data_IF_297064298806
#
_entry.id   IF_297064298806
#
_cell.length_a   1.000
_cell.length_b   1.000
_cell.length_c   1.000
_cell.angle_alpha   90.00
_cell.angle_beta   90.00
_cell.angle_gamma   90.00
#
_symmetry.space_group_name_H-M   'P 1'
#
loop_
_entity.id
_entity.type
_entity.pdbx_description
1 polymer ?
#
# COMPACT_ATOMS: atom_id res chain seq x y z
N UNK A 1 -10.35 -20.36 -58.27
CA UNK A 1 -11.21 -19.77 -56.83
C UNK A 1 -10.39 -19.45 -55.67
N UNK A 2 -10.00 -18.34 -55.86
CA UNK A 2 -8.75 -18.05 -54.30
C UNK A 2 -9.54 -17.90 -52.97
N UNK A 3 -9.73 -18.47 -51.76
CA UNK A 3 -10.50 -18.25 -50.97
C UNK A 3 -9.40 -17.55 -50.20
N UNK A 4 -9.44 -16.00 -50.02
CA UNK A 4 -8.31 -15.39 -49.80
C UNK A 4 -8.70 -15.40 -47.76
N UNK A 5 -7.90 -16.21 -47.05
CA UNK A 5 -7.84 -16.74 -45.81
C UNK A 5 -7.49 -15.02 -45.08
N UNK A 6 -8.73 -14.18 -44.31
CA UNK A 6 -8.35 -13.07 -44.00
C UNK A 6 -7.60 -13.79 -42.21
N UNK A 7 -6.69 -12.58 -41.89
CA UNK A 7 -6.15 -13.11 -40.51
C UNK A 7 -7.50 -12.92 -39.46
N UNK A 8 -7.22 -13.61 -38.30
CA UNK A 8 -8.22 -13.48 -37.60
C UNK A 8 -8.20 -12.17 -36.49
N UNK A 9 -8.87 -10.96 -36.35
CA UNK A 9 -8.60 -10.14 -35.71
C UNK A 9 -7.51 -10.60 -34.24
N UNK A 10 -6.15 -9.81 -34.49
CA UNK A 10 -5.07 -9.81 -33.45
C UNK A 10 -5.92 -9.01 -32.25
N UNK A 11 -6.25 -10.13 -31.02
CA UNK A 11 -6.98 -9.31 -30.02
C UNK A 11 -5.56 -8.04 -29.30
N UNK A 12 -6.09 -7.18 -28.75
CA UNK A 12 -5.47 -5.66 -28.65
C UNK A 12 -4.57 -6.24 -27.51
N UNK A 13 -3.01 -5.38 -27.66
CA UNK A 13 -1.95 -6.00 -27.19
C UNK A 13 -1.93 -5.94 -25.59
N UNK A 14 -2.37 -6.93 -25.19
CA UNK A 14 -2.70 -7.35 -23.45
C UNK A 14 -1.00 -6.41 -22.94
N UNK A 15 -1.15 -5.46 -23.16
CA UNK A 15 0.73 -4.28 -22.72
C UNK A 15 0.55 -4.38 -21.30
N UNK A 16 0.31 -5.20 -20.54
CA UNK A 16 0.32 -5.19 -19.08
C UNK A 16 2.17 -5.23 -18.64
N UNK A 17 2.17 -3.76 -18.19
CA UNK A 17 3.16 -3.26 -17.32
C UNK A 17 3.34 -3.96 -15.69
N UNK A 18 4.46 -4.06 -15.51
CA UNK A 18 4.68 -4.44 -14.14
C UNK A 18 5.73 -3.19 -13.74
N UNK A 19 5.16 -2.82 -12.58
CA UNK A 19 5.84 -2.02 -12.09
C UNK A 19 6.07 -2.85 -10.35
N UNK A 20 7.45 -2.12 -9.99
CA UNK A 20 8.18 -2.51 -8.84
C UNK A 20 8.50 -0.93 -7.85
N UNK A 21 7.30 -0.54 -7.01
CA UNK A 21 7.73 0.62 -6.07
C UNK A 21 8.41 0.38 -4.81
N UNK A 22 9.47 0.98 -4.54
CA UNK A 22 10.51 0.80 -3.20
C UNK A 22 9.70 2.53 -2.72
N UNK A 23 9.60 2.54 -1.90
CA UNK A 23 8.89 3.61 -0.91
C UNK A 23 9.51 3.63 0.48
N UNK A 24 10.27 4.81 0.71
CA UNK A 24 11.31 4.79 1.75
C UNK A 24 11.12 6.44 2.60
N UNK A 25 11.11 6.27 4.35
CA UNK A 25 10.64 7.36 4.93
C UNK A 25 9.97 6.81 6.12
N UNK A 26 9.14 7.51 6.51
CA UNK A 26 8.20 7.20 7.66
C UNK A 26 7.00 6.58 7.29
N UNK A 27 6.85 5.11 6.55
CA UNK A 27 5.88 4.90 5.99
C UNK A 27 5.30 3.41 6.54
N UNK A 28 5.84 2.68 8.09
CA UNK A 28 5.10 2.07 8.55
C UNK A 28 4.63 1.94 10.02
N UNK A 29 3.54 1.27 10.23
CA UNK A 29 2.84 1.29 11.34
C UNK A 29 1.70 2.43 11.63
N UNK A 30 1.80 3.56 10.03
CA UNK A 30 1.09 4.17 9.82
C UNK A 30 -0.23 4.45 8.91
N UNK A 31 -0.93 2.75 8.52
CA UNK A 31 -1.99 2.39 7.96
C UNK A 31 -1.39 2.17 6.18
N UNK A 32 -0.02 2.43 5.70
CA UNK A 32 0.30 2.53 4.23
C UNK A 32 -0.15 1.13 3.14
N UNK A 33 0.14 0.01 4.06
CA UNK A 33 0.00 -1.05 3.28
C UNK A 33 -1.82 -1.00 2.99
N UNK A 34 -2.72 -0.89 4.20
CA UNK A 34 -4.07 -0.75 3.82
C UNK A 34 -4.17 0.62 2.55
N UNK A 35 -3.65 1.80 2.45
CA UNK A 35 -3.95 2.55 1.88
C UNK A 35 -3.31 2.27 0.41
N UNK A 36 -2.48 1.25 0.23
CA UNK A 36 -1.82 1.11 -1.37
C UNK A 36 -2.87 0.15 -2.01
N UNK A 37 -3.51 -1.44 -0.69
CA UNK A 37 -4.62 -1.60 -1.31
C UNK A 37 -5.54 -1.16 -1.77
N UNK A 38 -6.18 -0.40 -1.18
CA UNK A 38 -7.44 0.17 -1.33
C UNK A 38 -7.09 1.16 -2.75
N UNK A 39 -5.71 1.77 -2.67
CA UNK A 39 -5.42 2.77 -4.18
C UNK A 39 -5.51 1.57 -5.40
N UNK A 40 -4.89 0.57 -5.36
CA UNK A 40 -4.78 -0.69 -5.87
C UNK A 40 -6.25 -1.53 -6.68
N UNK A 41 -6.77 -1.49 -5.56
CA UNK A 41 -8.15 -1.96 -5.92
C UNK A 41 -8.84 -1.17 -6.61
N UNK A 42 -9.24 0.06 -6.44
CA UNK A 42 -9.86 1.23 -7.19
C UNK A 42 -9.46 1.10 -8.67
N UNK A 43 -8.12 0.81 -8.88
CA UNK A 43 -7.75 1.08 -9.97
C UNK A 43 -7.83 -0.38 -11.08
N UNK A 44 -7.88 -1.45 -10.52
CA UNK A 44 -8.46 -2.89 -11.04
C UNK A 44 -7.24 -3.35 -11.09
N UNK A 45 -5.99 -2.97 -10.28
CA UNK A 45 -4.63 -3.61 -10.37
C UNK A 45 -4.31 -4.52 -9.70
N UNK A 46 -3.13 -5.46 -9.84
CA UNK A 46 -3.18 -6.70 -9.69
C UNK A 46 -1.67 -6.90 -9.16
N UNK A 47 -1.15 -7.53 -8.04
CA UNK A 47 0.01 -7.55 -7.31
C UNK A 47 0.47 -7.54 -6.05
N UNK A 48 1.02 -7.17 -5.25
CA UNK A 48 1.26 -6.90 -3.62
C UNK A 48 1.82 -6.24 -3.00
N UNK A 49 1.94 -5.81 -1.82
CA UNK A 49 2.35 -4.68 -0.77
C UNK A 49 2.97 -5.69 -0.21
N UNK A 50 4.14 -5.34 0.95
CA UNK A 50 4.74 -6.00 1.97
C UNK A 50 5.73 -4.71 2.73
N UNK A 51 5.82 -4.56 3.83
CA UNK A 51 7.15 -4.04 4.65
C UNK A 51 8.19 -5.20 4.50
N UNK A 52 9.35 -4.50 4.41
CA UNK A 52 10.66 -4.94 4.71
C UNK A 52 11.36 -3.79 5.45
N UNK A 53 12.54 -4.06 6.35
CA UNK A 53 13.70 -3.44 6.43
C UNK A 53 14.03 -1.92 6.24
N UNK A 54 13.96 -2.11 4.79
CA UNK A 54 13.99 -0.76 4.43
C UNK A 54 13.04 0.22 3.48
N UNK A 55 11.36 -0.18 4.24
CA UNK A 55 9.99 0.68 4.04
C UNK A 55 9.31 -0.35 3.65
N UNK A 56 8.63 0.13 2.90
CA UNK A 56 7.52 -0.68 1.87
C UNK A 56 7.98 -0.88 0.30
N UNK A 57 8.00 -2.12 0.08
CA UNK A 57 7.83 -2.60 -1.44
C UNK A 57 6.58 -2.87 -1.69
N UNK A 58 6.25 -2.25 -3.27
CA UNK A 58 4.74 -2.76 -4.25
C UNK A 58 5.69 -3.00 -5.35
N UNK A 59 4.65 -4.42 -5.87
CA UNK A 59 4.63 -5.02 -7.13
C UNK A 59 2.92 -4.97 -7.72
N UNK A 60 3.26 -4.32 -8.48
CA UNK A 60 1.83 -3.65 -9.10
C UNK A 60 2.13 -4.56 -10.74
N UNK A 61 0.57 -4.70 -11.45
CA UNK A 61 0.57 -4.77 -13.14
C UNK A 61 -0.76 -4.43 -13.72
N UNK A 62 -0.72 -3.97 -14.59
CA UNK A 62 -1.76 -3.08 -15.24
C UNK A 62 -1.61 -2.21 -16.36
N UNK A 63 -2.68 -1.77 -16.98
CA UNK A 63 -2.40 -0.68 -17.79
C UNK A 63 -1.70 0.28 -17.44
N UNK A 64 -0.65 0.95 -18.39
CA UNK A 64 0.36 2.16 -18.42
C UNK A 64 -0.58 3.10 -17.75
N UNK A 65 -2.26 3.33 -18.11
CA UNK A 65 -2.74 4.87 -17.75
C UNK A 65 -2.73 4.42 -16.23
N UNK A 66 -2.70 3.19 -15.37
CA UNK A 66 -3.55 2.77 -14.75
C UNK A 66 -2.53 2.77 -13.17
N UNK A 67 -1.35 2.37 -13.95
CA UNK A 67 0.05 2.61 -13.30
C UNK A 67 0.43 4.29 -12.91
N UNK A 68 0.25 4.93 -13.78
CA UNK A 68 0.77 6.45 -13.61
C UNK A 68 -0.67 7.00 -13.17
N UNK A 69 -1.63 6.97 -12.82
CA UNK A 69 -2.74 7.05 -11.51
C UNK A 69 -2.37 6.23 -10.52
N UNK A 70 -1.80 5.37 -10.18
CA UNK A 70 -1.34 4.44 -8.79
C UNK A 70 -0.11 5.60 -7.78
N UNK A 71 0.73 5.97 -9.17
CA UNK A 71 1.88 6.89 -8.63
C UNK A 71 1.25 7.92 -8.07
N UNK A 72 0.40 8.68 -8.53
CA UNK A 72 0.34 10.31 -8.68
C UNK A 72 -0.80 9.57 -7.55
N UNK A 73 -1.64 9.02 -6.53
CA UNK A 73 -2.23 9.01 -5.36
C UNK A 73 -1.68 8.12 -4.59
N UNK A 74 -0.44 7.74 -4.50
CA UNK A 74 0.10 7.04 -3.54
C UNK A 74 0.96 8.06 -3.34
N UNK A 75 1.23 9.38 -3.50
CA UNK A 75 1.82 10.80 -2.81
C UNK A 75 0.45 11.21 -2.58
N UNK A 76 -0.56 11.57 -3.05
CA UNK A 76 -1.76 12.29 -2.60
C UNK A 76 -2.73 12.18 -1.17
N UNK A 77 -2.80 10.49 -1.54
CA UNK A 77 -3.54 10.11 -0.65
C UNK A 77 -2.86 9.11 0.79
N UNK A 78 -1.49 9.63 0.70
CA UNK A 78 -0.38 8.78 1.78
C UNK A 78 -1.61 9.11 3.29
N UNK A 79 -1.27 8.12 4.21
CA UNK A 79 -1.81 8.34 5.20
C UNK A 79 -1.31 9.70 6.15
N UNK A 80 -1.79 10.28 7.15
CA UNK A 80 -1.24 11.12 7.50
C UNK A 80 -0.18 11.53 8.22
N UNK A 81 -0.24 10.00 9.69
CA UNK A 81 1.38 10.13 10.12
C UNK A 81 2.46 9.65 9.20
N UNK A 82 2.39 9.02 7.60
CA UNK A 82 3.19 8.91 6.82
C UNK A 82 3.89 10.35 6.02
N UNK A 83 5.33 9.85 6.41
CA UNK A 83 6.49 10.87 5.77
C UNK A 83 7.25 9.89 4.50
N UNK A 84 6.72 10.34 3.44
CA UNK A 84 7.54 9.20 2.01
C UNK A 84 8.84 10.13 2.07
N UNK A 85 9.59 9.77 2.00
CA UNK A 85 11.43 11.01 1.79
C UNK A 85 11.01 10.20 0.01
N UNK A 86 11.15 8.72 -0.23
CA UNK A 86 11.72 8.53 -1.54
C UNK A 86 10.71 7.48 -2.35
N UNK A 87 10.23 7.20 -3.57
CA UNK A 87 9.50 6.72 -4.10
C UNK A 87 10.80 6.22 -5.85
N UNK A 88 11.35 5.17 -5.42
CA UNK A 88 11.80 4.40 -6.66
C UNK A 88 10.95 3.39 -7.24
N UNK A 89 10.75 3.76 -8.41
CA UNK A 89 10.21 3.20 -9.50
C UNK A 89 11.11 2.33 -10.36
N UNK A 90 11.14 0.80 -10.89
CA UNK A 90 11.46 0.25 -11.68
C UNK A 90 10.20 -1.05 -12.06
N UNK A 91 10.54 -1.09 -13.81
CA UNK A 91 9.74 -1.68 -14.72
C UNK A 91 9.98 -3.33 -14.25
N UNK A 92 8.85 -4.34 -13.86
CA UNK A 92 9.41 -5.74 -13.78
C UNK A 92 8.45 -6.45 -14.85
N UNK A 93 8.82 -7.82 -15.42
CA UNK A 93 7.84 -8.52 -16.55
C UNK A 93 6.66 -8.94 -15.80
N UNK A 94 5.91 -8.74 -16.57
CA UNK A 94 4.13 -9.28 -15.98
C UNK A 94 4.27 -10.58 -15.73
N UNK A 95 3.52 -10.75 -14.53
CA UNK A 95 3.58 -12.07 -14.12
C UNK A 95 2.03 -12.52 -14.08
N UNK A 96 1.24 -13.71 -14.14
CA UNK A 96 0.06 -13.90 -13.73
C UNK A 96 -0.34 -13.93 -12.40
N UNK A 97 -0.94 -12.98 -12.16
CA UNK A 97 -1.17 -12.50 -10.41
C UNK A 97 -2.73 -12.21 -10.77
N UNK A 98 -3.06 -12.26 -9.66
CA UNK A 98 -4.55 -12.32 -9.29
C UNK A 98 -5.08 -11.75 -8.37
N UNK A 99 -5.71 -10.58 -8.49
CA UNK A 99 -6.34 -9.51 -7.32
C UNK A 99 -5.08 -9.08 -6.98
N UNK A 100 -4.87 -8.27 -5.72
CA UNK A 100 -4.25 -7.53 -5.11
C UNK A 100 -4.06 -7.98 -3.46
N UNK A 101 -2.67 -8.61 -2.72
CA UNK A 101 -2.68 -8.92 -1.78
C UNK A 101 -1.48 -7.98 -1.01
N UNK A 102 -2.01 -8.06 0.51
CA UNK A 102 -0.89 -7.34 1.29
C UNK A 102 -0.46 -9.05 1.97
N UNK A 103 0.80 -9.27 1.96
CA UNK A 103 1.39 -9.95 2.33
C UNK A 103 2.61 -10.10 3.78
N UNK A 104 3.15 -11.16 3.67
CA UNK A 104 4.00 -10.96 4.61
C UNK A 104 4.77 -10.17 4.99
N UNK A 105 5.31 -9.49 6.46
CA UNK A 105 6.59 -8.86 6.12
C UNK A 105 8.04 -9.57 5.84
N UNK A 106 8.72 -9.24 5.19
CA UNK A 106 10.00 -9.78 5.31
C UNK A 106 11.22 -9.32 6.22
N UNK A 107 11.47 -10.08 6.98
CA UNK A 107 12.51 -9.64 8.13
C UNK A 107 14.24 -9.82 7.28
N UNK A 108 13.99 -8.54 7.25
CA UNK A 108 15.21 -7.68 6.92
C UNK A 108 16.12 -6.80 7.49
N UNK A 109 17.52 -6.58 7.42
CA UNK A 109 18.42 -5.51 8.30
C UNK A 109 17.06 -4.34 8.55
N UNK A 110 16.87 -3.54 9.62
CA UNK A 110 16.39 -2.60 9.58
C UNK A 110 17.33 -1.13 9.22
N UNK A 111 16.35 -0.23 7.98
CA UNK A 111 16.77 0.76 7.89
C UNK A 111 15.97 1.79 7.48
N UNK A 112 14.99 1.86 8.06
CA UNK A 112 13.84 2.19 8.12
C UNK A 112 13.05 2.97 9.18
N UNK A 113 12.75 4.49 9.46
CA UNK A 113 12.42 5.07 10.67
C UNK A 113 10.75 4.55 11.22
N UNK A 114 10.85 4.87 12.60
CA UNK A 114 9.95 4.47 13.01
C UNK A 114 8.89 5.99 13.59
N UNK A 115 7.51 5.58 13.20
CA UNK A 115 6.86 6.71 13.35
C UNK A 115 6.58 6.96 14.61
N UNK A 116 6.41 8.51 15.18
CA UNK A 116 6.38 8.78 16.48
C UNK A 116 5.24 8.62 17.11
N UNK A 117 5.10 8.44 18.53
CA UNK A 117 3.93 8.15 18.74
C UNK A 117 2.78 9.27 18.92
N UNK A 118 1.45 9.48 18.95
CA UNK A 118 0.85 10.51 18.23
C UNK A 118 -0.61 10.86 18.67
N UNK A 119 -0.75 11.76 19.49
CA UNK A 119 -2.33 12.01 20.19
C UNK A 119 -3.53 11.00 19.50
N UNK A 120 -4.31 10.89 20.36
CA UNK A 120 -5.84 10.38 19.97
C UNK A 120 -6.44 11.48 19.21
N UNK A 121 -6.76 10.67 17.77
CA UNK A 121 -7.17 11.64 16.60
C UNK A 121 -8.89 11.64 16.87
N UNK A 122 -9.55 12.49 16.15
CA UNK A 122 -11.04 12.72 16.15
C UNK A 122 -11.81 11.85 16.11
N UNK A 123 -11.74 10.79 14.89
CA UNK A 123 -12.58 9.99 15.22
C UNK A 123 -12.44 8.82 16.31
N UNK A 124 -10.85 8.17 16.89
CA UNK A 124 -10.73 7.57 18.18
C UNK A 124 -11.92 8.07 19.20
N UNK A 125 -11.91 9.57 19.12
CA UNK A 125 -11.67 10.67 20.76
C UNK A 125 -13.66 10.02 20.22
N UNK A 126 -14.48 10.19 18.80
CA UNK A 126 -15.63 10.15 18.85
C UNK A 126 -15.94 8.76 19.59
N UNK A 127 -15.57 7.82 19.32
CA UNK A 127 -15.44 6.34 19.38
C UNK A 127 -15.66 6.24 20.53
N UNK A 128 -14.97 6.50 21.64
CA UNK A 128 -14.46 6.17 23.18
C UNK A 128 -15.61 7.11 23.73
N UNK A 129 -16.27 7.95 23.21
CA UNK A 129 -17.29 8.86 23.88
C UNK A 129 -19.18 8.35 23.64
N UNK A 130 -18.82 7.69 22.91
CA UNK A 130 -20.42 7.01 22.31
C UNK A 130 -20.68 5.67 22.78
N UNK A 131 -21.77 6.03 23.85
CA UNK A 131 -22.64 4.67 24.79
C UNK A 131 -22.33 3.41 24.19
N UNK A 132 -23.05 3.31 22.64
CA UNK A 132 -23.35 2.55 21.96
C UNK A 132 -22.31 1.94 21.10
N UNK A 133 -20.93 2.31 21.25
CA UNK A 133 -19.73 2.04 20.41
C UNK A 133 -19.28 1.06 21.50
N UNK A 134 -19.02 -0.34 20.74
CA UNK A 134 -18.19 -1.00 21.35
C UNK A 134 -16.88 -0.63 22.25
N UNK A 135 -16.72 0.23 22.28
CA UNK A 135 -14.65 1.27 22.40
C UNK A 135 -15.56 1.95 23.22
N UNK A 136 -16.90 2.08 23.71
CA UNK A 136 -17.21 3.45 25.16
C UNK A 136 -16.57 3.24 26.08
N UNK A 137 -15.60 4.28 26.71
CA UNK A 137 -14.36 4.21 27.60
C UNK A 137 -13.10 3.34 27.77
N UNK A 138 -13.11 2.99 26.17
CA UNK A 138 -11.85 1.79 26.79
C UNK A 138 -10.86 2.44 26.03
N UNK A 139 -9.65 2.75 27.51
CA UNK A 139 -8.61 3.50 27.74
C UNK A 139 -7.36 3.56 26.40
N UNK A 140 -7.50 2.30 25.63
CA UNK A 140 -6.09 1.52 24.87
C UNK A 140 -6.83 1.94 23.54
N UNK A 141 -8.21 2.88 23.29
CA UNK A 141 -8.45 3.23 21.48
C UNK A 141 -7.37 3.49 20.87
N UNK A 142 -7.19 2.75 19.76
CA UNK A 142 -6.04 3.77 18.46
C UNK A 142 -6.61 3.51 17.12
N UNK A 143 -5.94 3.61 16.64
CA UNK A 143 -6.18 3.52 14.84
C UNK A 143 -4.49 3.85 14.26
N UNK A 144 -4.83 3.25 12.80
CA UNK A 144 -4.01 3.79 12.10
C UNK A 144 -2.79 5.62 11.88
N UNK A 145 -4.07 6.14 12.69
CA UNK A 145 -3.47 7.45 12.84
C UNK A 145 -3.07 8.43 13.78
N UNK A 146 -3.79 7.33 14.70
CA UNK A 146 -3.13 7.44 16.34
C UNK A 146 -2.61 7.01 16.77
N UNK A 147 -2.05 7.03 17.97
CA UNK A 147 -1.61 5.88 19.46
C UNK A 147 0.05 5.78 19.27
N UNK A 148 0.54 5.26 20.50
CA UNK A 148 1.79 4.72 20.73
C UNK A 148 2.36 3.74 19.63
N UNK A 149 3.58 4.25 19.14
CA UNK A 149 4.62 3.61 18.12
C UNK A 149 5.81 3.10 18.44
N UNK A 150 6.71 4.14 18.03
CA UNK A 150 7.97 4.42 18.75
C UNK A 150 8.21 3.45 20.15
N UNK A 151 7.05 4.42 21.26
CA UNK A 151 7.27 3.75 22.66
C UNK A 151 7.03 2.35 22.80
N UNK A 152 7.12 1.36 21.75
CA UNK A 152 6.26 0.26 21.85
C UNK A 152 6.84 -1.09 21.15
N UNK A 153 7.72 -0.12 19.93
CA UNK A 153 8.01 -0.87 18.68
C UNK A 153 9.31 -1.75 19.16
N UNK A 154 8.69 -2.71 19.10
CA UNK A 154 10.08 -3.89 19.58
C UNK A 154 11.06 -4.14 18.11
N UNK A 155 11.04 -4.07 17.20
CA UNK A 155 12.03 -4.22 16.10
C UNK A 155 11.03 -3.54 14.70
N UNK A 156 11.61 -3.75 13.48
CA UNK A 156 11.33 -3.36 12.04
C UNK A 156 11.66 -4.93 11.43
N UNK A 157 10.97 -4.75 10.08
CA UNK A 157 9.63 -4.23 9.96
C UNK A 157 8.46 -4.51 10.97
N UNK A 158 7.70 -2.88 11.07
CA UNK A 158 6.53 -3.13 11.91
C UNK A 158 5.17 -4.40 11.63
N UNK A 159 5.30 -5.38 12.54
CA UNK A 159 4.06 -5.72 12.79
C UNK A 159 3.91 -5.98 13.77
#
# INVERSE_FOLDING_TARGET
MHRSLNPAPVAPSDARQGLRIRVRGVVQGVGFRPAVWRIAKALALRGRVRNDGDGVLIEIQGEPGALRRFLSRLRSEAPPLARIETIQTREIPARPLTGFHIVASAETRANTPVAPDAATCPSCLAEIRDPDNRRYRYPFTNCTHCGPRLSIVAGVPYD
#
